data_IF_158111450425
#
_entry.id   IF_158111450425
#
_cell.length_a   1.000
_cell.length_b   1.000
_cell.length_c   1.000
_cell.angle_alpha   90.00
_cell.angle_beta   90.00
_cell.angle_gamma   90.00
#
_symmetry.space_group_name_H-M   'P 1'
#
loop_
_entity.id
_entity.type
_entity.pdbx_description
1 polymer ?
#
# COMPACT_ATOMS: atom_id res chain seq x y z
N UNK A 1 32.33 30.56 -11.25
CA UNK A 1 31.70 29.41 -10.22
C UNK A 1 32.39 28.37 -9.61
N UNK A 2 33.57 28.49 -9.45
CA UNK A 2 34.37 27.78 -8.44
C UNK A 2 34.52 28.40 -7.32
N UNK A 3 34.78 29.63 -7.85
CA UNK A 3 34.68 30.57 -6.30
C UNK A 3 33.63 31.34 -5.20
N UNK A 4 32.45 31.40 -5.99
CA UNK A 4 31.32 31.19 -5.56
C UNK A 4 30.81 29.97 -4.82
N UNK A 5 30.99 28.70 -4.81
CA UNK A 5 31.22 27.12 -4.17
C UNK A 5 32.04 27.76 -3.33
N UNK A 6 33.57 27.43 -3.22
CA UNK A 6 34.19 27.91 -2.10
C UNK A 6 33.63 28.96 -1.05
N UNK A 7 33.43 29.98 -1.79
CA UNK A 7 32.32 31.22 -0.46
C UNK A 7 31.39 30.35 0.06
N UNK A 8 30.59 29.37 -0.79
CA UNK A 8 29.35 29.00 0.00
C UNK A 8 29.66 27.97 1.26
N UNK A 9 30.98 26.83 0.94
CA UNK A 9 31.22 25.67 1.69
C UNK A 9 31.78 26.79 2.81
N UNK A 10 32.77 27.53 2.96
CA UNK A 10 33.17 28.18 4.09
C UNK A 10 31.95 29.10 4.64
N UNK A 11 31.07 29.78 4.26
CA UNK A 11 29.79 30.24 5.08
C UNK A 11 28.86 28.75 5.37
N UNK A 12 28.91 27.56 5.08
CA UNK A 12 27.93 26.60 5.67
C UNK A 12 28.64 25.96 6.71
N UNK A 13 30.15 25.40 6.68
CA UNK A 13 31.15 24.75 7.09
C UNK A 13 32.36 25.14 8.14
N UNK A 14 32.51 26.90 7.57
CA UNK A 14 33.28 27.41 8.21
C UNK A 14 32.85 27.38 9.98
N UNK A 15 34.52 27.17 10.44
CA UNK A 15 35.29 27.89 11.99
C UNK A 15 34.40 28.93 12.63
N UNK A 16 34.52 30.03 11.28
CA UNK A 16 34.47 31.48 11.85
C UNK A 16 33.09 32.06 12.07
N UNK A 17 31.98 31.09 12.16
CA UNK A 17 30.47 31.53 12.83
C UNK A 17 30.06 31.84 13.87
N UNK A 18 29.65 32.97 14.19
CA UNK A 18 28.82 33.37 15.73
C UNK A 18 27.93 31.96 16.00
N UNK A 19 27.99 31.78 17.14
CA UNK A 19 27.50 30.19 17.71
C UNK A 19 26.06 30.61 17.58
N UNK A 20 25.28 31.29 17.78
CA UNK A 20 24.00 31.48 17.43
C UNK A 20 23.72 31.49 15.57
N UNK A 21 23.96 31.77 14.74
CA UNK A 21 23.80 31.36 13.51
C UNK A 21 24.26 29.92 13.01
N UNK A 22 25.10 29.64 13.66
CA UNK A 22 25.72 27.73 13.32
C UNK A 22 24.62 27.32 14.29
N UNK A 23 23.68 27.33 15.32
CA UNK A 23 22.38 26.64 16.19
C UNK A 23 21.61 26.41 14.83
N UNK A 24 21.26 27.89 14.18
CA UNK A 24 20.19 28.15 13.49
C UNK A 24 20.47 27.15 12.28
N UNK A 25 21.30 27.21 11.67
CA UNK A 25 21.92 26.63 10.63
C UNK A 25 21.37 24.88 11.07
N UNK A 26 22.17 24.45 12.08
CA UNK A 26 21.76 23.06 12.28
C UNK A 26 20.30 22.35 12.78
N UNK A 27 19.65 23.50 13.27
CA UNK A 27 18.16 23.02 13.71
C UNK A 27 17.17 23.17 12.34
N UNK A 28 17.89 24.06 11.11
CA UNK A 28 17.26 24.26 10.18
C UNK A 28 17.61 22.75 9.11
N UNK A 29 18.68 22.39 9.20
CA UNK A 29 19.03 20.95 8.56
C UNK A 29 18.73 19.62 9.32
N UNK A 30 18.39 19.50 10.57
CA UNK A 30 18.11 19.07 11.32
C UNK A 30 16.51 18.71 11.07
N UNK A 31 15.47 19.87 10.85
CA UNK A 31 13.99 20.00 10.36
C UNK A 31 13.71 19.40 9.18
N UNK A 32 14.52 19.38 8.84
CA UNK A 32 14.95 18.76 6.76
C UNK A 32 15.20 17.39 6.95
N UNK A 33 15.97 17.13 7.75
CA UNK A 33 16.59 15.56 8.15
C UNK A 33 15.29 14.45 8.76
N UNK A 34 14.91 15.09 9.88
CA UNK A 34 12.99 14.77 10.55
C UNK A 34 12.22 14.72 9.75
N UNK A 35 11.67 15.82 8.66
CA UNK A 35 10.63 15.26 7.89
C UNK A 35 10.78 14.47 6.47
N UNK A 36 12.41 14.47 5.71
CA UNK A 36 12.74 13.96 4.76
C UNK A 36 12.64 11.92 5.37
N UNK A 37 13.26 11.95 6.79
CA UNK A 37 13.17 10.83 7.08
C UNK A 37 11.80 10.17 7.66
N UNK A 38 10.78 11.12 8.50
CA UNK A 38 9.64 10.76 8.28
C UNK A 38 8.89 10.15 7.66
N UNK A 39 9.19 11.03 6.46
CA UNK A 39 8.11 10.49 4.91
C UNK A 39 8.74 9.27 4.82
N UNK A 40 9.89 8.97 4.68
CA UNK A 40 10.34 7.74 4.36
C UNK A 40 9.96 6.51 5.16
N UNK A 41 10.15 7.02 5.97
CA UNK A 41 9.42 5.49 7.08
C UNK A 41 8.45 5.24 6.77
N UNK A 42 6.97 6.11 6.86
CA UNK A 42 5.92 6.28 6.80
C UNK A 42 5.66 5.80 5.28
N UNK A 43 5.87 6.28 4.39
CA UNK A 43 5.42 5.43 2.84
C UNK A 43 6.18 4.08 3.02
N UNK A 44 6.87 3.84 3.54
CA UNK A 44 7.93 2.79 3.47
C UNK A 44 6.50 1.81 4.16
N UNK A 45 6.58 2.21 5.12
CA UNK A 45 4.97 1.73 6.19
C UNK A 45 4.22 1.10 5.31
N UNK A 46 3.66 2.29 4.60
CA UNK A 46 2.27 1.88 3.84
C UNK A 46 2.37 1.31 2.65
N UNK A 47 3.50 1.25 2.12
CA UNK A 47 3.71 0.45 1.04
C UNK A 47 4.26 -1.11 1.36
N UNK A 48 4.56 -1.58 2.61
CA UNK A 48 4.21 -2.75 2.50
C UNK A 48 3.37 -3.49 3.58
N UNK A 49 2.05 -2.20 4.21
CA UNK A 49 1.01 -2.91 4.65
C UNK A 49 -0.21 -3.00 3.68
N UNK A 50 -0.20 -2.15 2.34
CA UNK A 50 -0.44 -2.67 0.92
C UNK A 50 -0.40 -3.40 0.86
N UNK A 51 1.17 -3.56 0.39
CA UNK A 51 1.65 -5.16 -0.15
C UNK A 51 1.31 -6.31 0.03
N UNK A 52 1.34 -6.24 2.01
CA UNK A 52 0.69 -7.88 2.71
C UNK A 52 -0.53 -7.69 2.18
N UNK A 53 -1.35 -6.64 2.31
CA UNK A 53 -2.72 -6.95 1.89
C UNK A 53 -2.92 -7.27 0.82
N UNK A 54 -2.48 -6.66 0.05
CA UNK A 54 -3.02 -7.18 -1.67
C UNK A 54 -2.47 -8.52 -1.65
N UNK A 55 -1.52 -8.44 -1.18
CA UNK A 55 -1.16 -10.07 -1.31
C UNK A 55 -1.74 -11.02 -1.03
N UNK A 56 -2.54 -10.74 0.34
CA UNK A 56 -3.42 -11.60 1.23
C UNK A 56 -4.41 -12.25 0.27
N UNK A 57 -4.92 -10.83 0.00
CA UNK A 57 -6.34 -10.86 -0.72
C UNK A 57 -5.78 -11.47 -2.28
N UNK A 58 -5.07 -11.49 -3.11
CA UNK A 58 -4.50 -11.89 -3.75
C UNK A 58 -4.47 -13.87 -3.93
N UNK A 59 -3.76 -14.11 -2.79
CA UNK A 59 -3.90 -15.23 -2.69
C UNK A 59 -5.36 -16.56 -2.22
N UNK A 60 -6.12 -15.08 -1.84
CA UNK A 60 -7.76 -15.61 -1.84
C UNK A 60 -8.68 -15.91 -2.69
N UNK A 61 -8.23 -14.63 -3.20
CA UNK A 61 -9.22 -14.92 -4.51
C UNK A 61 -8.83 -14.36 -5.84
N UNK A 62 -9.88 -15.37 -6.82
CA UNK A 62 -8.95 -15.69 -8.22
C UNK A 62 -8.50 -14.03 -8.71
N UNK A 63 -7.32 -14.11 -9.94
CA UNK A 63 -6.96 -12.66 -10.44
C UNK A 63 -8.19 -12.52 -11.55
N UNK A 64 -9.01 -13.31 -11.91
CA UNK A 64 -9.68 -13.07 -13.45
C UNK A 64 -10.33 -13.71 -12.81
N UNK A 65 -12.18 -13.27 -13.46
CA UNK A 65 -13.18 -13.64 -13.72
C UNK A 65 -13.86 -13.47 -14.89
N UNK A 66 -14.34 -14.65 -15.62
CA UNK A 66 -14.85 -14.11 -16.88
C UNK A 66 -16.28 -14.91 -16.46
N UNK A 67 -17.49 -14.22 -16.82
CA UNK A 67 -19.00 -14.51 -16.61
C UNK A 67 -19.56 -14.48 -17.90
N UNK A 68 -19.57 -15.20 -19.25
CA UNK A 68 -20.54 -15.18 -20.14
C UNK A 68 -21.88 -14.63 -19.63
N UNK A 69 -22.27 -13.86 -20.68
CA UNK A 69 -23.80 -13.94 -20.62
C UNK A 69 -24.63 -14.98 -20.98
N UNK A 70 -24.17 -15.31 -21.69
CA UNK A 70 -25.15 -17.19 -22.03
C UNK A 70 -24.23 -18.61 -20.80
N UNK A 71 -25.31 -19.50 -21.37
CA UNK A 71 -24.70 -20.75 -20.48
C UNK A 71 -23.36 -21.45 -20.93
N UNK A 72 -22.35 -21.17 -20.14
CA UNK A 72 -21.20 -21.73 -21.01
C UNK A 72 -20.99 -23.34 -20.43
N UNK A 73 -21.68 -24.22 -22.13
CA UNK A 73 -21.41 -25.33 -22.36
C UNK A 73 -19.93 -25.73 -22.31
N UNK A 74 -19.22 -25.26 -22.99
CA UNK A 74 -17.69 -25.84 -22.80
C UNK A 74 -16.85 -25.07 -22.18
N UNK A 75 -17.03 -25.25 -20.85
CA UNK A 75 -16.20 -24.71 -19.88
C UNK A 75 -15.25 -25.01 -19.37
N UNK A 76 -14.79 -26.43 -19.33
CA UNK A 76 -13.75 -27.08 -19.39
C UNK A 76 -12.46 -26.68 -20.63
N UNK A 77 -13.30 -26.84 -21.62
CA UNK A 77 -12.04 -26.96 -23.17
C UNK A 77 -11.78 -25.86 -23.04
N UNK A 78 -12.63 -24.21 -22.34
CA UNK A 78 -11.86 -22.82 -22.87
C UNK A 78 -11.12 -22.47 -21.46
N UNK A 79 -11.57 -23.41 -20.58
CA UNK A 79 -10.42 -23.40 -19.71
C UNK A 79 -9.00 -23.51 -19.68
N UNK A 80 -9.33 -24.54 -20.32
CA UNK A 80 -7.92 -25.56 -21.01
C UNK A 80 -7.23 -25.02 -22.29
N UNK A 81 -8.13 -23.70 -22.94
CA UNK A 81 -7.83 -23.15 -23.73
C UNK A 81 -7.03 -22.16 -23.32
N UNK A 82 -7.42 -21.46 -22.29
CA UNK A 82 -6.92 -20.11 -21.24
C UNK A 82 -5.43 -20.65 -20.95
N UNK A 83 -5.78 -21.91 -20.51
CA UNK A 83 -4.44 -22.39 -19.49
C UNK A 83 -3.06 -22.91 -20.65
N UNK A 84 -3.59 -23.56 -21.92
CA UNK A 84 -2.81 -23.61 -22.63
C UNK A 84 -1.91 -21.96 -23.95
N UNK A 85 -2.49 -21.30 -23.64
CA UNK A 85 -2.63 -19.79 -24.19
C UNK A 85 -1.37 -19.08 -23.43
N UNK A 86 -1.73 -18.90 -22.24
CA UNK A 86 -1.69 -18.21 -20.96
C UNK A 86 -0.40 -19.65 -19.78
N UNK A 87 0.94 -19.83 -20.39
CA UNK A 87 1.44 -21.00 -19.83
C UNK A 87 1.51 -20.67 -17.92
N UNK A 88 1.45 -19.26 -17.71
CA UNK A 88 2.10 -19.30 -16.51
C UNK A 88 -0.01 -18.88 -16.15
N UNK A 89 -0.79 -19.43 -16.20
CA UNK A 89 -2.22 -19.59 -15.74
C UNK A 89 -2.41 -20.67 -15.45
N UNK A 90 -3.67 -20.98 -14.57
CA UNK A 90 -4.43 -21.68 -13.91
C UNK A 90 -5.94 -21.24 -14.58
N UNK A 91 -6.74 -21.89 -15.01
CA UNK A 91 -8.11 -22.15 -15.01
C UNK A 91 -8.92 -23.01 -14.28
N UNK A 92 -9.93 -22.41 -13.81
CA UNK A 92 -10.81 -23.66 -13.14
C UNK A 92 -12.77 -22.65 -13.46
N UNK A 93 -13.22 -23.70 -14.02
CA UNK A 93 -14.59 -23.53 -13.88
C UNK A 93 -15.41 -23.19 -12.49
N UNK A 94 -16.37 -22.24 -12.48
CA UNK A 94 -16.80 -22.76 -10.79
C UNK A 94 -18.34 -21.88 -11.18
N UNK A 95 -18.88 -22.23 -9.83
CA UNK A 95 -20.18 -22.14 -9.80
C UNK A 95 -20.11 -21.55 -8.06
N UNK A 96 -21.02 -20.50 -7.87
CA UNK A 96 -20.88 -19.55 -6.89
C UNK A 96 -21.96 -19.04 -6.31
N UNK A 97 -22.60 -19.16 -5.47
CA UNK A 97 -23.96 -18.81 -4.41
C UNK A 97 -23.68 -17.83 -3.44
N UNK A 98 -24.87 -16.71 -2.99
CA UNK A 98 -24.23 -16.03 -1.66
C UNK A 98 -25.51 -17.13 -1.01
N UNK A 99 -25.38 -17.65 0.09
CA UNK A 99 -26.14 -18.36 0.76
C UNK A 99 -26.09 -17.61 2.39
N UNK A 100 -26.68 -18.30 3.22
CA UNK A 100 -27.44 -17.99 4.67
C UNK A 100 -26.42 -19.36 5.17
N UNK A 101 -25.73 -19.54 5.16
CA UNK A 101 -25.11 -20.50 6.48
C UNK A 101 -25.67 -20.55 8.04
N UNK A 102 -26.51 -21.32 8.77
CA UNK A 102 -27.14 -21.71 10.25
C UNK A 102 -26.41 -22.69 10.94
N UNK A 103 -25.99 -22.42 11.73
CA UNK A 103 -25.97 -23.59 12.71
C UNK A 103 -26.93 -23.80 14.08
N UNK A 104 -26.55 -24.61 15.42
CA UNK A 104 -28.14 -24.68 16.33
C UNK A 104 -27.60 -23.27 17.22
N UNK A 105 -26.61 -22.66 16.75
CA UNK A 105 -26.24 -21.16 17.44
C UNK A 105 -26.86 -20.01 17.52
N UNK A 106 -26.32 -19.84 15.03
CA UNK A 106 -26.52 -18.57 14.90
C UNK A 106 -26.62 -18.88 13.20
N UNK A 107 -26.68 -17.79 12.71
CA UNK A 107 -26.92 -17.43 11.58
C UNK A 107 -25.86 -16.31 10.50
N UNK A 108 -25.19 -16.69 9.86
CA UNK A 108 -24.22 -15.85 9.05
C UNK A 108 -24.53 -15.99 7.77
N UNK A 109 -24.30 -14.69 6.75
CA UNK A 109 -24.14 -15.09 4.96
C UNK A 109 -22.94 -15.43 4.84
N UNK A 110 -22.96 -16.41 3.95
CA UNK A 110 -21.57 -16.76 3.51
C UNK A 110 -21.47 -16.73 1.72
N UNK A 111 -20.04 -16.40 1.02
CA UNK A 111 -20.15 -16.97 -0.67
C UNK A 111 -20.25 -18.42 -0.47
N UNK A 112 -21.01 -19.27 -0.64
CA UNK A 112 -20.54 -20.73 -1.18
C UNK A 112 -19.73 -20.84 -2.54
N UNK A 113 -18.91 -21.26 -2.59
CA UNK A 113 -18.24 -21.40 -4.21
C UNK A 113 -17.90 -22.86 -4.35
N UNK A 114 -18.36 -23.48 -5.73
CA UNK A 114 -17.27 -24.81 -6.05
C UNK A 114 -16.46 -24.48 -7.34
N UNK A 115 -15.70 -25.65 -7.91
CA UNK A 115 -14.66 -25.58 -8.64
C UNK A 115 -14.95 -26.86 -9.20
N UNK A 116 -14.62 -27.29 -10.86
CA UNK A 116 -15.04 -28.24 -11.77
C UNK A 116 -13.30 -29.12 -10.95
N UNK A 117 -12.35 -28.31 -11.13
CA UNK A 117 -10.88 -28.85 -10.40
C UNK A 117 -11.11 -29.33 -9.31
N UNK A 118 -11.93 -29.12 -8.13
CA UNK A 118 -11.71 -29.81 -6.68
C UNK A 118 -10.88 -28.55 -6.28
N UNK A 119 -9.84 -29.30 -5.14
CA UNK A 119 -9.60 -28.27 -4.24
C UNK A 119 -8.22 -27.44 -4.56
N UNK A 120 -7.98 -28.04 -5.99
CA UNK A 120 -6.57 -26.98 -6.61
C UNK A 120 -7.49 -25.53 -7.01
N UNK A 121 -8.43 -25.50 -7.35
CA UNK A 121 -8.85 -24.31 -6.98
C UNK A 121 -8.65 -22.97 -6.28
N UNK A 122 -8.68 -24.01 -4.70
CA UNK A 122 -8.38 -23.15 -3.47
C UNK A 122 -6.77 -23.06 -3.39
N UNK A 123 -6.10 -22.44 -4.28
CA UNK A 123 -4.43 -22.63 -4.25
C UNK A 123 -4.49 -21.56 -3.05
N UNK A 124 -3.44 -21.23 -2.11
CA UNK A 124 -3.25 -19.83 -1.64
C UNK A 124 -4.08 -19.82 -0.18
N UNK A 125 -4.42 -20.93 0.39
CA UNK A 125 -5.67 -21.01 1.85
C UNK A 125 -4.23 -21.94 2.44
N UNK A 126 -5.03 -21.51 3.53
CA UNK A 126 -4.06 -22.47 4.90
C UNK A 126 -5.04 -23.12 5.30
N UNK A 127 -4.74 -24.13 5.97
CA UNK A 127 -5.62 -25.11 6.50
C UNK A 127 -5.22 -25.12 7.67
N UNK A 128 -6.28 -24.49 8.74
CA UNK A 128 -6.20 -24.63 10.06
C UNK A 128 -6.67 -26.44 10.53
N UNK A 129 -7.39 -26.94 10.29
CA UNK A 129 -7.96 -27.89 10.89
C UNK A 129 -8.91 -29.20 9.62
N UNK A 130 -8.50 -29.84 9.72
CA UNK A 130 -9.11 -31.41 8.80
C UNK A 130 -8.36 -31.19 7.53
N UNK A 131 -9.34 -31.79 6.59
CA UNK A 131 -8.31 -31.68 5.15
C UNK A 131 -9.49 -31.24 3.87
N UNK A 132 -8.63 -30.57 3.10
CA UNK A 132 -9.15 -30.32 2.04
C UNK A 132 -9.86 -31.33 0.72
N UNK A 133 -8.92 -32.27 0.87
CA UNK A 133 -9.18 -33.10 -0.27
C UNK A 133 -10.34 -34.20 0.19
N UNK A 134 -11.50 -34.14 1.51
CA UNK A 134 -12.30 -34.86 2.04
C UNK A 134 -13.38 -34.00 1.75
N UNK A 135 -13.65 -32.56 0.43
CA UNK A 135 -14.51 -32.14 0.17
C UNK A 135 -14.99 -32.50 -1.08
N UNK A 136 -14.25 -33.53 -1.89
CA UNK A 136 -14.25 -33.83 -3.16
C UNK A 136 -14.51 -35.05 -2.87
N UNK A 137 -14.07 -35.97 -1.60
CA UNK A 137 -14.42 -37.64 -1.70
C UNK A 137 -15.62 -37.59 -0.96
N UNK A 138 -16.40 -36.84 -0.51
CA UNK A 138 -17.98 -37.44 0.15
C UNK A 138 -18.88 -36.12 -0.38
N UNK A 139 -19.87 -36.44 -0.52
CA UNK A 139 -21.31 -35.67 -0.72
C UNK A 139 -21.24 -34.76 0.19
N UNK A 140 -21.65 -33.78 0.20
CA UNK A 140 -22.43 -33.02 1.15
C UNK A 140 -20.93 -32.38 2.44
N UNK A 141 -19.85 -32.32 1.89
CA UNK A 141 -18.82 -31.69 2.95
C UNK A 141 -18.54 -29.92 2.59
N UNK A 142 -18.63 -29.34 2.98
CA UNK A 142 -18.18 -27.64 3.53
C UNK A 142 -17.17 -27.39 4.28
N UNK A 143 -16.21 -26.56 3.54
CA UNK A 143 -15.13 -25.74 3.89
C UNK A 143 -15.22 -24.34 4.34
N UNK A 144 -14.70 -24.16 5.55
CA UNK A 144 -15.15 -22.97 6.23
C UNK A 144 -14.08 -22.11 6.25
N UNK A 145 -14.38 -20.68 6.29
CA UNK A 145 -13.12 -20.28 6.80
C UNK A 145 -13.02 -19.94 8.11
N UNK A 146 -11.79 -19.58 8.39
CA UNK A 146 -11.75 -19.75 9.91
C UNK A 146 -12.88 -18.41 11.00
N UNK A 147 -12.60 -17.34 10.63
CA UNK A 147 -13.90 -16.33 10.53
C UNK A 147 -14.76 -17.05 11.00
N UNK A 148 -15.40 -17.25 9.75
CA UNK A 148 -16.88 -17.55 9.45
C UNK A 148 -17.44 -19.07 10.05
N UNK A 149 -16.30 -20.29 10.97
CA UNK A 149 -16.45 -21.08 11.74
C UNK A 149 -16.63 -20.61 13.12
N UNK A 150 -15.45 -19.48 13.73
CA UNK A 150 -15.87 -19.01 14.57
C UNK A 150 -17.18 -18.18 14.69
N UNK A 151 -17.60 -17.64 13.85
CA UNK A 151 -18.92 -16.35 13.78
C UNK A 151 -20.44 -18.06 14.03
N UNK A 152 -20.15 -18.80 13.51
CA UNK A 152 -21.32 -20.04 13.72
C UNK A 152 -21.39 -20.87 15.10
N UNK A 153 -20.01 -21.07 15.24
CA UNK A 153 -19.60 -21.68 16.71
C UNK A 153 -19.78 -23.15 16.39
N UNK A 154 -18.82 -23.12 14.91
CA UNK A 154 -18.81 -25.02 14.23
C UNK A 154 -17.69 -25.30 14.41
N UNK A 155 -17.27 -26.67 14.80
CA UNK A 155 -16.14 -26.99 14.43
C UNK A 155 -15.94 -28.12 13.26
N UNK A 156 -15.61 -28.77 12.83
CA UNK A 156 -14.90 -29.99 12.10
C UNK A 156 -16.40 -30.85 12.38
N UNK A 157 -17.00 -31.71 11.72
CA UNK A 157 -17.71 -32.58 12.44
C UNK A 157 -18.78 -32.12 12.62
N UNK A 158 -19.04 -31.09 12.95
CA UNK A 158 -20.63 -30.46 12.72
C UNK A 158 -21.03 -30.21 11.66
N UNK A 159 -22.51 -30.13 11.68
CA UNK A 159 -23.45 -29.93 10.47
C UNK A 159 -23.83 -28.19 10.72
N UNK A 160 -23.84 -28.22 9.26
CA UNK A 160 -24.53 -26.73 8.98
C UNK A 160 -25.74 -26.58 8.10
N UNK A 161 -26.59 -25.65 8.60
CA UNK A 161 -27.69 -25.76 7.03
C UNK A 161 -27.52 -24.83 6.39
N UNK A 162 -27.22 -25.17 4.59
CA UNK A 162 -26.94 -24.21 4.14
C UNK A 162 -28.42 -23.40 3.31
N UNK A 163 -28.62 -22.70 3.60
CA UNK A 163 -30.40 -21.66 3.25
C UNK A 163 -29.77 -21.03 1.89
N UNK A 164 -30.35 -21.71 0.62
CA UNK A 164 -30.20 -20.44 -0.37
C UNK A 164 -31.56 -19.43 -0.72
N UNK A 165 -31.32 -18.43 -0.83
CA UNK A 165 -32.26 -17.44 -0.95
C UNK A 165 -33.02 -17.28 -2.23
N UNK A 166 -33.46 -18.37 -3.18
CA UNK A 166 -34.05 -18.84 -4.02
C UNK A 166 -35.32 -19.85 -3.37
N UNK A 167 -36.40 -19.06 -3.61
CA UNK A 167 -37.69 -19.55 -2.99
C UNK A 167 -38.26 -20.93 -4.10
N UNK A 168 -38.10 -22.01 -3.28
CA UNK A 168 -38.69 -23.22 -4.54
C UNK A 168 -40.60 -22.92 -4.53
N UNK A 169 -41.60 -22.62 -5.55
CA UNK A 169 -42.80 -23.03 -5.72
C UNK A 169 -43.06 -24.80 -5.12
N UNK A 170 -43.68 -24.54 -3.97
CA UNK A 170 -44.49 -26.31 -3.60
C UNK A 170 -45.84 -25.68 -3.47
N UNK A 171 -46.82 -26.94 -3.12
CA UNK A 171 -48.10 -26.54 -3.04
C UNK A 171 -48.61 -26.10 -1.79
N UNK A 172 -47.66 -26.04 -0.76
CA UNK A 172 -47.82 -25.64 0.69
C UNK A 172 -47.22 -24.19 0.41
N UNK A 173 -47.13 -23.29 -0.94
CA UNK A 173 -46.17 -22.12 -0.64
C UNK A 173 -44.82 -22.03 -1.18
N UNK A 174 -44.56 -20.71 -0.78
CA UNK A 174 -43.19 -20.69 -1.20
C UNK A 174 -41.97 -20.81 0.05
N UNK A 175 -40.91 -21.74 -0.12
CA UNK A 175 -40.47 -22.57 0.80
C UNK A 175 -38.58 -22.53 -0.15
N UNK A 176 -37.94 -21.63 1.05
CA UNK A 176 -36.45 -21.72 0.63
C UNK A 176 -36.11 -23.36 0.87
N UNK A 177 -35.01 -22.93 -0.26
CA UNK A 177 -34.24 -24.44 -0.32
C UNK A 177 -33.27 -24.19 1.00
N UNK A 178 -32.84 -25.19 1.59
CA UNK A 178 -32.07 -25.63 2.46
C UNK A 178 -31.32 -26.98 2.14
N UNK A 179 -30.04 -27.25 2.54
CA UNK A 179 -29.13 -28.36 2.33
C UNK A 179 -28.45 -28.69 4.19
N UNK A 180 -28.37 -29.81 4.34
CA UNK A 180 -27.30 -29.68 5.44
C UNK A 180 -26.04 -30.22 4.75
N UNK A 181 -25.05 -29.92 5.45
CA UNK A 181 -23.32 -30.10 4.90
C UNK A 181 -22.61 -30.08 6.44
N UNK A 182 -21.97 -31.22 6.24
CA UNK A 182 -20.74 -31.77 7.31
C UNK A 182 -19.50 -30.65 6.89
N UNK A 183 -18.97 -29.82 8.07
CA UNK A 183 -17.89 -29.24 7.90
C UNK A 183 -16.66 -30.41 8.01
N UNK A 184 -15.57 -30.18 6.80
CA UNK A 184 -14.98 -31.17 6.73
C UNK A 184 -13.34 -30.57 6.77
N UNK A 185 -12.86 -29.40 6.74
CA UNK A 185 -12.18 -28.47 6.66
C UNK A 185 -12.56 -26.82 7.28
N UNK A 186 -11.44 -26.62 7.77
CA UNK A 186 -11.58 -25.06 8.50
C UNK A 186 -10.14 -24.56 8.00
N UNK A 187 -10.25 -23.00 6.81
CA UNK A 187 -9.00 -22.84 6.27
C UNK A 187 -9.41 -21.38 6.55
N UNK A 188 -7.85 -20.80 6.78
CA UNK A 188 -7.76 -18.91 7.22
C UNK A 188 -6.59 -18.97 5.56
N UNK A 189 -7.05 -17.81 4.91
CA UNK A 189 -6.48 -16.87 4.19
C UNK A 189 -6.13 -15.50 4.66
N UNK A 190 -5.65 -15.79 6.31
CA UNK A 190 -5.01 -14.37 7.00
C UNK A 190 -5.87 -13.04 6.69
N UNK A 191 -7.23 -12.99 5.56
CA UNK A 191 -7.90 -11.63 5.35
C UNK A 191 -9.45 -11.66 5.70
N UNK A 192 -9.86 -10.51 5.44
CA UNK A 192 -10.93 -9.96 6.06
C UNK A 192 -12.18 -11.19 5.24
N UNK A 193 -12.04 -11.44 3.52
CA UNK A 193 -12.95 -12.77 3.18
C UNK A 193 -12.73 -14.06 4.13
N UNK A 194 -12.22 -14.80 4.84
CA UNK A 194 -12.49 -15.58 5.73
C UNK A 194 -13.64 -15.89 6.88
N UNK A 195 -14.33 -14.58 6.74
CA UNK A 195 -15.84 -14.29 7.06
C UNK A 195 -17.11 -14.58 6.52
N UNK A 196 -16.79 -14.42 4.78
CA UNK A 196 -17.65 -15.05 4.22
C UNK A 196 -17.64 -16.26 3.66
N UNK A 197 -16.03 -16.58 3.41
CA UNK A 197 -15.57 -17.70 2.98
C UNK A 197 -16.37 -19.09 3.13
N UNK A 198 -16.79 -19.67 2.10
CA UNK A 198 -17.25 -21.66 2.22
C UNK A 198 -17.09 -22.07 1.15
N UNK A 199 -16.53 -23.18 0.82
CA UNK A 199 -16.45 -24.27 -0.50
C UNK A 199 -16.83 -25.48 -0.32
N UNK A 200 -17.56 -26.11 -1.94
CA UNK A 200 -18.11 -27.28 -1.30
C UNK A 200 -18.04 -27.97 -2.79
N UNK A 201 -18.17 -29.22 -2.79
CA UNK A 201 -18.23 -30.12 -4.32
C UNK A 201 -19.17 -29.23 -5.24
N UNK A 202 -18.02 -29.19 -6.63
CA UNK A 202 -19.06 -29.31 -7.80
C UNK A 202 -20.65 -29.56 -7.71
N UNK A 203 -20.51 -30.71 -7.34
CA UNK A 203 -21.99 -31.49 -7.75
C UNK A 203 -22.70 -30.96 -6.75
N UNK A 204 -22.22 -31.09 -6.05
CA UNK A 204 -23.23 -30.56 -4.12
C UNK A 204 -23.86 -29.08 -4.57
N UNK A 205 -23.45 -28.07 -5.17
CA UNK A 205 -23.54 -27.03 -5.22
C UNK A 205 -24.64 -26.75 -6.83
N UNK A 206 -23.97 -27.61 -7.20
CA UNK A 206 -24.93 -28.08 -8.51
C UNK A 206 -26.54 -28.30 -8.37
N UNK A 207 -26.61 -29.33 -7.98
CA UNK A 207 -27.77 -29.49 -6.90
C UNK A 207 -28.68 -28.56 -6.39
N UNK A 208 -27.86 -28.30 -5.20
CA UNK A 208 -28.39 -27.33 -4.29
C UNK A 208 -28.76 -26.43 -5.66
N UNK A 209 -28.24 -25.30 -6.35
CA UNK A 209 -28.49 -24.28 -6.80
C UNK A 209 -29.57 -24.87 -8.07
N UNK A 210 -29.65 -25.86 -8.35
CA UNK A 210 -30.14 -26.05 -9.70
C UNK A 210 -29.44 -25.38 -11.03
N UNK A 211 -28.26 -25.75 -10.97
CA UNK A 211 -26.96 -24.80 -11.72
C UNK A 211 -27.29 -25.82 -13.20
N UNK A 212 -27.35 -25.85 -14.21
CA UNK A 212 -27.11 -26.61 -15.67
C UNK A 212 -25.87 -26.48 -16.11
N UNK A 213 -25.00 -25.37 -16.01
CA UNK A 213 -23.70 -25.16 -15.83
C UNK A 213 -23.47 -24.42 -14.92
N UNK A 214 -21.79 -24.00 -14.97
CA UNK A 214 -20.69 -23.19 -14.62
C UNK A 214 -21.07 -21.64 -14.66
N UNK A 215 -21.03 -20.67 -13.55
CA UNK A 215 -21.60 -19.47 -14.27
C UNK A 215 -19.92 -18.69 -14.49
N UNK A 216 -18.88 -19.58 -14.59
CA UNK A 216 -17.94 -18.78 -15.63
C UNK A 216 -16.60 -19.74 -15.25
N UNK A 217 -15.89 -18.79 -15.48
CA UNK A 217 -14.30 -19.36 -15.48
C UNK A 217 -13.51 -18.54 -14.97
N UNK A 218 -12.44 -18.56 -13.74
CA UNK A 218 -11.90 -18.12 -12.56
C UNK A 218 -10.66 -18.86 -13.02
N UNK A 219 -9.58 -17.64 -13.51
CA UNK A 219 -8.12 -17.35 -13.69
C UNK A 219 -7.43 -17.28 -12.72
N UNK A 220 -6.18 -17.47 -12.36
CA UNK A 220 -5.22 -17.69 -11.10
C UNK A 220 -3.93 -17.55 -11.93
N UNK A 221 -3.14 -16.49 -11.66
CA UNK A 221 -1.83 -16.00 -12.59
C UNK A 221 -0.90 -16.26 -11.88
N UNK A 222 0.47 -16.54 -12.14
CA UNK A 222 1.42 -16.26 -11.67
C UNK A 222 1.58 -15.11 -11.05
N UNK A 223 1.61 -14.13 -12.06
CA UNK A 223 2.02 -13.09 -11.62
C UNK A 223 0.11 -12.14 -11.70
N UNK A 224 -0.32 -11.49 -10.64
CA UNK A 224 -1.36 -11.32 -10.45
C UNK A 224 -1.49 -9.70 -10.88
N UNK A 225 -0.15 -9.09 -11.04
CA UNK A 225 0.05 -7.59 -12.01
C UNK A 225 -0.31 -7.41 -13.89
N UNK A 226 0.01 -8.64 -14.01
CA UNK A 226 -0.61 -8.93 -15.46
C UNK A 226 -1.83 -8.95 -15.38
N UNK A 227 -2.53 -9.37 -14.53
CA UNK A 227 -4.55 -9.72 -14.72
C UNK A 227 -4.96 -8.74 -15.45
N UNK A 228 -4.92 -7.21 -15.42
CA UNK A 228 -5.42 -6.31 -15.88
C UNK A 228 -5.14 -6.43 -17.63
N UNK A 229 -3.91 -6.60 -18.29
CA UNK A 229 -3.04 -6.68 -19.10
C UNK A 229 -3.92 -8.34 -20.00
N UNK A 230 -4.14 -9.44 -19.34
CA UNK A 230 -4.76 -10.33 -19.96
C UNK A 230 -5.99 -10.18 -19.78
N UNK A 231 -6.83 -9.75 -18.84
CA UNK A 231 -8.26 -9.34 -18.78
C UNK A 231 -8.67 -8.87 -20.25
N UNK A 232 -7.95 -7.33 -20.64
CA UNK A 232 -8.26 -6.45 -21.43
C UNK A 232 -8.14 -7.61 -22.52
N UNK A 233 -7.13 -8.42 -23.07
CA UNK A 233 -6.82 -9.66 -24.09
C UNK A 233 -7.78 -10.35 -24.86
N UNK A 234 -8.42 -10.68 -23.12
CA UNK A 234 -9.34 -11.80 -23.03
C UNK A 234 -11.25 -11.50 -23.53
N UNK A 235 -10.97 -9.97 -23.15
CA UNK A 235 -12.29 -9.18 -23.67
C UNK A 235 -12.00 -8.85 -25.35
N UNK A 236 -11.07 -8.68 -25.70
CA UNK A 236 -10.78 -8.36 -27.14
C UNK A 236 -11.43 -9.87 -27.88
N UNK A 237 -10.93 -11.20 -27.34
CA UNK A 237 -10.93 -12.31 -28.05
C UNK A 237 -12.48 -12.84 -27.90
N UNK A 238 -12.61 -12.76 -26.79
CA UNK A 238 -14.28 -13.21 -26.61
C UNK A 238 -14.88 -13.27 -27.91
N UNK A 239 -15.85 -13.11 -28.59
CA UNK A 239 -16.56 -12.85 -29.40
C UNK A 239 -18.00 -12.89 -28.91
N UNK A 240 -18.46 -13.55 -27.78
CA UNK A 240 -19.43 -13.42 -26.87
C UNK A 240 -19.79 -12.14 -26.25
N UNK A 241 -20.75 -11.95 -25.81
CA UNK A 241 -21.13 -10.89 -24.80
C UNK A 241 -20.30 -11.41 -23.49
N UNK A 242 -19.56 -11.11 -22.73
CA UNK A 242 -18.98 -11.42 -21.15
C UNK A 242 -18.51 -10.60 -20.63
N UNK A 243 -18.46 -11.01 -19.30
CA UNK A 243 -17.82 -9.59 -18.53
C UNK A 243 -17.03 -10.28 -17.86
N UNK A 244 -15.90 -9.74 -18.14
CA UNK A 244 -14.53 -10.21 -17.52
C UNK A 244 -13.78 -8.89 -16.74
N UNK A 245 -14.12 -9.40 -15.05
CA UNK A 245 -13.43 -8.73 -13.73
C UNK A 245 -12.21 -9.50 -13.15
N UNK A 246 -11.62 -8.08 -13.29
CA UNK A 246 -10.08 -8.16 -12.04
C UNK A 246 -10.48 -8.30 -11.36
N UNK A 247 -9.26 -8.83 -10.06
CA UNK A 247 -9.22 -8.55 -8.56
C UNK A 247 -8.92 -7.18 -8.17
N UNK A 248 -8.77 -6.52 -8.94
CA UNK A 248 -8.90 -4.79 -8.58
C UNK A 248 -10.28 -4.23 -8.80
N UNK A 249 -11.20 -4.63 -10.46
CA UNK A 249 -12.50 -4.15 -9.99
C UNK A 249 -13.53 -4.17 -9.21
N UNK A 250 -13.22 -5.76 -8.71
CA UNK A 250 -13.72 -6.46 -7.37
C UNK A 250 -13.98 -5.70 -6.00
N UNK A 251 -12.52 -5.55 -6.23
CA UNK A 251 -11.99 -4.52 -4.70
C UNK A 251 -12.00 -2.99 -5.13
N UNK A 252 -12.37 -2.47 -5.82
CA UNK A 252 -12.21 -1.24 -5.80
C UNK A 252 -12.18 -0.43 -4.97
N UNK A 253 -13.22 -0.12 -4.24
CA UNK A 253 -13.52 0.61 -3.03
C UNK A 253 -12.07 0.50 -1.93
N UNK A 254 -11.62 -0.79 -1.58
CA UNK A 254 -10.52 -0.70 -1.32
C UNK A 254 -8.75 -0.49 -1.60
N UNK A 255 -8.87 -0.50 -2.73
CA UNK A 255 -7.77 -0.12 -3.41
C UNK A 255 -7.84 1.67 -3.46
N UNK A 256 -9.42 2.23 -3.69
CA UNK A 256 -9.32 3.28 -3.95
C UNK A 256 -9.27 4.20 -2.67
N UNK A 257 -9.85 3.70 -1.59
CA UNK A 257 -9.28 3.73 0.05
C UNK A 257 -7.58 3.96 0.79
N UNK A 258 -6.91 2.97 0.37
CA UNK A 258 -5.46 3.13 -0.01
C UNK A 258 -4.62 4.54 -0.80
N UNK A 259 -5.37 5.07 -1.77
CA UNK A 259 -4.56 5.54 -2.64
C UNK A 259 -5.21 6.70 -2.04
N UNK A 260 -6.12 6.21 -1.53
CA UNK A 260 -6.40 8.28 -0.76
C UNK A 260 -6.16 8.32 0.46
N UNK A 261 -5.52 7.39 1.21
CA UNK A 261 -5.17 7.36 2.25
C UNK A 261 -3.41 7.91 2.14
N UNK A 262 -2.89 7.15 1.27
CA UNK A 262 -1.51 7.76 1.03
C UNK A 262 -1.64 9.08 0.29
N UNK A 263 -2.30 9.33 -0.27
CA UNK A 263 -2.46 10.91 -1.10
C UNK A 263 -2.49 11.74 0.42
N UNK A 264 -3.44 11.95 1.60
CA UNK A 264 -3.81 12.50 2.26
C UNK A 264 -2.23 12.34 2.83
N UNK A 265 -1.57 11.06 3.62
CA UNK A 265 -0.58 11.12 4.66
C UNK A 265 0.95 12.26 3.63
N UNK A 266 1.25 11.79 2.27
CA UNK A 266 2.12 12.40 1.82
C UNK A 266 1.50 14.03 1.35
N UNK A 267 0.60 14.36 1.58
CA UNK A 267 -0.16 16.00 2.11
C UNK A 267 0.30 16.48 3.32
N UNK A 268 -0.18 15.80 4.20
CA UNK A 268 0.37 15.99 5.69
C UNK A 268 1.95 16.36 6.30
N UNK A 269 2.63 14.77 5.70
CA UNK A 269 3.77 14.96 5.42
C UNK A 269 4.81 15.87 4.44
N UNK A 270 4.10 16.23 3.35
CA UNK A 270 5.25 17.59 2.72
C UNK A 270 4.55 19.05 3.57
N UNK A 271 3.74 19.29 3.95
CA UNK A 271 3.65 20.21 5.05
C UNK A 271 4.41 20.26 5.72
N UNK A 272 5.24 19.19 6.55
CA UNK A 272 6.11 19.08 7.43
C UNK A 272 7.41 19.63 6.81
N UNK A 273 7.82 19.16 5.31
CA UNK A 273 8.84 19.56 4.58
C UNK A 273 8.72 21.03 4.42
N UNK A 274 7.43 21.28 3.98
CA UNK A 274 7.13 22.98 3.93
C UNK A 274 8.04 23.78 4.96
N UNK A 275 7.58 23.45 6.58
CA UNK A 275 8.05 23.98 7.34
C UNK A 275 9.51 23.91 7.57
N UNK A 276 9.75 23.15 7.62
CA UNK A 276 11.04 22.37 7.03
C UNK A 276 12.30 23.37 6.20
N UNK A 277 11.28 23.77 5.49
CA UNK A 277 11.87 24.54 3.64
C UNK A 277 12.11 25.85 4.42
N UNK A 278 10.65 26.45 5.13
CA UNK A 278 10.66 27.90 6.23
C UNK A 278 12.24 28.00 7.47
N UNK A 279 12.56 27.18 7.58
CA UNK A 279 13.90 26.77 8.87
C UNK A 279 14.51 27.33 7.76
N UNK A 280 14.82 27.02 6.31
CA UNK A 280 16.33 27.59 6.02
C UNK A 280 15.93 28.46 5.52
N UNK A 281 14.60 29.58 5.20
CA UNK A 281 14.39 30.56 4.68
C UNK A 281 15.33 31.67 5.75
N UNK A 282 14.37 31.22 6.89
CA UNK A 282 14.81 31.96 8.80
C UNK A 282 16.22 31.98 8.51
N UNK A 283 16.77 30.57 8.62
CA UNK A 283 18.77 30.42 8.47
C UNK A 283 19.29 31.52 7.81
N UNK A 284 18.51 31.41 6.58
CA UNK A 284 19.22 32.36 5.54
C UNK A 284 19.56 33.49 5.71
N UNK A 285 18.23 34.21 5.47
CA UNK A 285 17.63 35.43 6.54
C UNK A 285 18.91 36.02 7.61
N UNK A 286 18.73 35.50 8.68
CA UNK A 286 19.79 35.66 9.70
C UNK A 286 21.16 35.53 8.89
N UNK A 287 21.32 34.41 8.29
CA UNK A 287 22.78 34.41 7.67
C UNK A 287 23.32 35.85 7.06
N UNK A 288 22.54 36.50 6.01
CA UNK A 288 22.35 37.71 5.31
C UNK A 288 22.88 38.66 6.26
N UNK A 289 21.61 38.78 7.06
CA UNK A 289 22.16 39.74 7.96
C UNK A 289 23.53 40.28 9.05
N UNK A 290 24.27 39.14 9.43
CA UNK A 290 24.77 38.84 10.27
C UNK A 290 26.24 39.38 9.01
N UNK A 291 26.35 38.71 8.21
CA UNK A 291 27.40 38.94 6.81
C UNK A 291 26.93 40.35 6.13
N UNK A 292 26.46 41.08 6.52
CA UNK A 292 26.14 42.13 5.84
C UNK A 292 27.46 43.25 5.66
N UNK A 293 28.61 43.06 6.59
CA UNK A 293 29.41 44.06 6.14
C UNK A 293 30.37 42.89 5.35
N UNK A 294 30.51 41.61 5.05
CA UNK A 294 31.53 41.21 4.56
C UNK A 294 30.95 40.86 3.25
N UNK A 295 29.65 40.74 2.73
CA UNK A 295 28.87 41.27 1.45
C UNK A 295 29.01 42.76 0.97
N UNK A 296 29.16 43.49 1.20
CA UNK A 296 29.53 44.92 1.26
C UNK A 296 31.12 44.92 0.85
N UNK A 297 32.00 44.57 1.46
CA UNK A 297 33.53 44.13 1.65
C UNK A 297 33.70 43.79 0.02
N UNK A 298 32.77 42.58 -0.18
CA UNK A 298 33.20 41.78 -1.66
C UNK A 298 32.36 43.13 -2.95
N UNK A 299 31.40 43.10 -2.58
CA UNK A 299 30.76 44.31 -3.67
C UNK A 299 31.56 45.34 -4.04
N UNK A 300 32.65 45.75 -3.11
CA UNK A 300 33.12 47.01 -2.88
C UNK A 300 34.67 46.09 -3.97
N UNK A 301 35.13 45.06 -3.33
CA UNK A 301 36.05 44.14 -4.69
C UNK A 301 35.54 44.19 -5.70
N UNK A 302 34.09 43.97 -6.26
CA UNK A 302 34.12 43.86 -7.87
C UNK A 302 32.95 42.72 -7.86
N UNK A 303 32.52 42.10 -6.61
CA UNK A 303 31.42 41.04 -7.04
C UNK A 303 29.81 41.53 -6.93
N UNK A 304 29.69 40.85 -8.40
CA UNK A 304 28.04 41.62 -9.04
C UNK A 304 27.09 41.10 -7.86
N UNK A 305 25.70 42.14 -8.09
CA UNK A 305 24.39 41.65 -7.36
C UNK A 305 24.24 39.76 -7.59
N UNK A 306 24.67 39.49 -8.52
CA UNK A 306 24.22 38.04 -9.09
C UNK A 306 24.94 37.07 -8.37
N UNK A 307 26.01 37.76 -8.41
CA UNK A 307 27.53 36.61 -7.91
C UNK A 307 27.26 36.62 -6.18
N UNK A 308 26.49 37.51 -5.59
CA UNK A 308 26.00 37.30 -4.05
C UNK A 308 25.11 36.57 -4.12
N UNK A 309 23.41 36.72 -4.81
CA UNK A 309 22.69 36.20 -4.92
C UNK A 309 22.78 34.27 -5.17
N UNK A 310 23.59 34.28 -6.09
CA UNK A 310 24.38 32.91 -6.62
C UNK A 310 24.87 32.29 -5.24
N UNK A 311 26.02 32.56 -4.33
CA UNK A 311 26.79 32.42 -3.02
C UNK A 311 25.66 32.26 -1.95
N UNK A 312 24.31 32.57 -2.14
CA UNK A 312 23.61 32.06 -0.74
C UNK A 312 22.74 31.34 -1.50
N UNK A 313 22.34 31.06 -2.29
CA UNK A 313 21.20 30.16 -3.24
C UNK A 313 22.53 29.20 -3.23
N UNK A 314 23.71 29.11 -3.00
CA UNK A 314 24.34 27.78 -3.08
C UNK A 314 24.55 27.48 -1.85
N UNK A 315 24.51 28.36 -0.83
CA UNK A 315 24.64 27.80 0.85
C UNK A 315 23.46 27.52 0.95
N UNK A 316 21.86 28.04 0.74
CA UNK A 316 20.82 27.24 1.00
C UNK A 316 20.77 26.13 0.50
N UNK A 317 21.04 25.34 -0.82
CA UNK A 317 21.79 24.35 -1.10
C UNK A 317 22.14 23.09 -0.48
N UNK A 318 23.24 23.76 -0.21
CA UNK A 318 23.94 23.12 0.69
C UNK A 318 23.45 22.52 1.86
N UNK A 319 22.91 23.70 2.56
CA UNK A 319 22.29 23.17 3.97
C UNK A 319 21.49 21.85 3.76
N UNK A 320 20.23 22.73 2.72
CA UNK A 320 19.52 21.30 2.24
C UNK A 320 19.69 20.51 1.82
N UNK A 321 20.54 20.36 0.85
CA UNK A 321 21.64 18.73 0.72
C UNK A 321 22.02 17.98 1.83
N UNK A 322 22.66 18.44 2.74
CA UNK A 322 23.03 18.03 3.74
C UNK A 322 21.84 17.24 4.68
N UNK A 323 20.93 17.94 5.09
CA UNK A 323 19.38 17.70 5.26
C UNK A 323 18.93 16.43 4.70
N UNK A 324 19.00 16.75 3.72
CA UNK A 324 18.04 15.53 2.81
C UNK A 324 19.21 14.22 2.60
N UNK A 325 20.16 14.47 2.81
CA UNK A 325 21.15 12.98 2.57
C UNK A 325 20.74 12.43 4.10
N UNK A 326 20.97 13.45 5.32
CA UNK A 326 20.99 12.82 6.69
C UNK A 326 19.80 12.23 6.96
N UNK A 327 18.32 12.90 6.11
CA UNK A 327 17.15 12.68 6.18
C UNK A 327 16.86 10.90 5.94
N UNK A 328 17.61 11.27 4.58
CA UNK A 328 17.32 10.04 3.90
C UNK A 328 18.15 8.44 4.09
N UNK A 329 19.26 8.82 4.45
CA UNK A 329 19.93 7.61 5.08
C UNK A 329 19.19 7.33 6.68
N UNK A 330 19.16 8.00 7.44
CA UNK A 330 18.31 7.79 8.64
C UNK A 330 16.92 7.23 7.99
N UNK A 331 16.14 7.87 7.64
CA UNK A 331 14.76 7.34 6.89
C UNK A 331 15.20 6.27 6.04
N UNK A 332 15.89 5.74 5.65
CA UNK A 332 16.39 4.02 4.95
C UNK A 332 16.84 3.23 5.98
N UNK A 333 17.71 3.60 7.12
CA UNK A 333 18.38 2.89 8.50
C UNK A 333 16.99 2.11 9.08
N UNK A 334 15.75 3.22 9.20
CA UNK A 334 14.62 2.90 10.20
C UNK A 334 14.20 1.62 9.42
N UNK A 335 13.78 2.48 8.59
CA UNK A 335 12.87 1.52 7.47
C UNK A 335 13.32 -0.19 7.43
N UNK A 336 14.20 -0.41 6.77
CA UNK A 336 15.19 -1.37 6.37
C UNK A 336 14.95 -2.11 7.96
N UNK A 337 15.41 -1.42 9.38
CA UNK A 337 15.16 -1.96 10.14
C UNK A 337 14.24 -1.98 11.27
N UNK A 338 12.80 -1.60 10.53
CA UNK A 338 11.87 -0.98 11.79
C UNK A 338 11.63 -2.35 12.63
N UNK A 339 11.53 -3.49 12.45
CA UNK A 339 10.90 -4.53 13.37
C UNK A 339 11.97 -4.26 14.44
N UNK A 340 13.39 -4.35 13.88
CA UNK A 340 14.60 -3.83 15.37
C UNK A 340 14.06 -2.82 15.98
N UNK A 341 13.97 -1.87 15.26
CA UNK A 341 13.04 -0.33 16.00
C UNK A 341 11.68 -0.33 17.14
N UNK A 342 11.26 -1.22 16.90
CA UNK A 342 9.88 -1.31 17.22
C UNK A 342 10.43 -2.52 18.14
N UNK A 343 10.69 -3.46 17.87
CA UNK A 343 10.89 -4.36 19.56
C UNK A 343 12.26 -3.57 20.69
N UNK A 344 12.65 -2.60 20.07
CA UNK A 344 13.41 -1.57 20.97
C UNK A 344 12.49 -1.14 21.60
N UNK A 345 11.76 -0.09 21.04
CA UNK A 345 10.62 0.76 21.40
C UNK A 345 10.12 -0.36 22.26
N UNK A 346 8.78 -1.14 22.13
CA UNK A 346 8.53 -2.08 22.72
C UNK A 346 9.15 -2.86 24.40
N UNK A 347 10.84 -2.63 24.56
CA UNK A 347 11.19 -3.07 25.32
C UNK A 347 11.69 -2.07 26.43
N UNK A 348 11.45 -0.93 26.02
CA UNK A 348 11.58 0.58 26.89
C UNK A 348 10.18 0.98 27.15
N UNK A 349 9.35 0.91 26.62
CA UNK A 349 7.89 1.06 26.81
C UNK A 349 6.97 0.12 27.85
N UNK A 350 6.97 -1.13 27.54
CA UNK A 350 6.70 -2.44 28.30
C UNK A 350 5.81 -2.60 27.47
N UNK A 351 5.36 -2.02 26.61
CA UNK A 351 3.74 -1.82 25.71
C UNK A 351 4.04 -2.76 24.38
N UNK A 352 3.58 -3.88 24.51
CA UNK A 352 3.27 -4.44 22.70
C UNK A 352 2.24 -3.71 22.08
N UNK A 353 2.72 -3.01 21.31
CA UNK A 353 2.31 -1.81 20.40
C UNK A 353 1.50 -2.76 18.96
N UNK A 354 2.37 -4.21 18.75
CA UNK A 354 1.52 -4.77 17.45
C UNK A 354 1.17 -6.57 18.33
N UNK A 355 0.23 -6.36 18.80
CA UNK A 355 -0.35 -7.92 18.98
C UNK A 355 -0.80 -8.92 17.78
N UNK A 356 0.12 -9.54 17.39
CA UNK A 356 -0.21 -10.22 16.25
C UNK A 356 -1.33 -11.37 16.33
N UNK A 357 -2.25 -11.75 17.70
CA UNK A 357 -3.36 -11.56 18.01
C UNK A 357 -4.58 -11.31 17.02
N UNK A 358 -4.41 -9.85 17.44
CA UNK A 358 -5.23 -9.10 16.98
C UNK A 358 -5.13 -8.45 15.25
N UNK A 359 -3.93 -8.36 15.07
CA UNK A 359 -3.77 -7.97 13.45
C UNK A 359 -3.17 -8.97 12.62
N UNK A 360 -3.25 -10.30 13.08
CA UNK A 360 -2.45 -11.26 11.96
C UNK A 360 -1.20 -11.28 11.30
N UNK A 361 -0.66 -10.05 11.50
CA UNK A 361 0.89 -9.32 10.94
C UNK A 361 2.27 -10.30 12.57
N UNK A 362 3.16 -10.64 11.70
CA UNK A 362 4.02 -10.95 12.95
C UNK A 362 5.04 -9.98 12.24
N UNK A 363 4.35 -8.40 12.24
CA UNK A 363 5.49 -7.93 12.51
C UNK A 363 4.77 -6.28 11.34
N UNK A 364 5.39 -4.92 11.10
CA UNK A 364 5.22 -3.94 10.52
C UNK A 364 5.77 -4.67 9.33
N UNK A 365 5.22 -4.69 8.05
CA UNK A 365 5.66 -5.18 7.09
C UNK A 365 6.43 -3.41 6.41
N UNK A 366 7.28 -3.45 5.76
CA UNK A 366 7.94 -1.86 5.10
C UNK A 366 8.42 -2.80 3.88
N UNK A 367 8.32 -1.79 2.80
CA UNK A 367 8.51 -2.00 1.17
C UNK A 367 8.71 -0.26 0.82
N UNK A 368 10.33 -0.38 0.53
CA UNK A 368 10.81 0.70 0.07
C UNK A 368 11.09 1.14 -1.80
N UNK A 369 9.78 1.35 -1.96
CA UNK A 369 9.87 2.05 -3.46
C UNK A 369 11.20 3.40 -3.92
N UNK A 370 11.85 2.75 -4.87
CA UNK A 370 13.17 3.72 -5.23
C UNK A 370 11.97 4.90 -5.60
N UNK A 371 11.23 4.93 -6.65
CA UNK A 371 10.61 5.70 -6.94
C UNK A 371 9.83 6.90 -5.66
N UNK A 372 9.52 6.36 -4.41
CA UNK A 372 8.74 6.92 -3.22
C UNK A 372 10.53 8.06 -3.02
N UNK A 373 11.54 7.15 -3.00
CA UNK A 373 12.80 7.56 -2.20
C UNK A 373 12.87 9.08 -2.99
N UNK A 374 13.20 8.69 -4.71
CA UNK A 374 13.34 9.61 -5.37
C UNK A 374 12.91 10.72 -5.25
N UNK A 375 11.53 10.86 -5.55
CA UNK A 375 10.54 11.96 -5.46
C UNK A 375 10.02 12.53 -4.02
N UNK A 376 10.84 12.43 -2.88
CA UNK A 376 10.88 12.97 -1.75
C UNK A 376 11.58 13.33 -2.04
N UNK A 377 13.26 13.09 -2.23
CA UNK A 377 14.59 13.63 -2.40
C UNK A 377 14.53 15.36 -3.40
N UNK A 378 13.70 14.54 -4.45
CA UNK A 378 13.98 15.68 -5.52
C UNK A 378 13.01 16.69 -4.79
N UNK A 379 11.71 16.26 -4.30
CA UNK A 379 10.65 17.29 -3.96
C UNK A 379 11.22 18.22 -2.49
N UNK A 380 11.80 17.84 -1.72
CA UNK A 380 12.93 18.46 -0.78
C UNK A 380 13.66 19.29 -0.96
N UNK A 381 14.58 19.19 -2.22
CA UNK A 381 15.47 19.89 -2.97
C UNK A 381 14.92 21.06 -3.83
N UNK A 382 13.67 20.86 -4.19
CA UNK A 382 13.46 21.70 -4.96
C UNK A 382 12.84 22.53 -4.41
N UNK A 383 12.00 22.56 -3.60
CA UNK A 383 11.14 23.31 -2.42
C UNK A 383 12.35 24.14 -1.72
N UNK A 384 13.45 23.67 -1.38
CA UNK A 384 14.19 24.22 -0.55
C UNK A 384 15.35 25.25 -1.36
N UNK A 385 15.32 24.59 -2.94
CA UNK A 385 15.33 25.92 -3.97
C UNK A 385 14.94 27.11 -3.95
N UNK A 386 13.73 27.03 -3.98
CA UNK A 386 12.22 27.58 -3.74
C UNK A 386 12.55 28.44 -2.62
N UNK A 387 12.46 28.38 -1.58
CA UNK A 387 12.70 28.61 -0.17
C UNK A 387 14.03 29.98 -0.26
N UNK A 388 15.03 29.27 -0.78
CA UNK A 388 16.22 30.00 -1.18
C UNK A 388 16.27 30.83 -1.64
N UNK A 389 15.04 31.35 -2.79
CA UNK A 389 15.35 32.06 -3.26
C UNK A 389 15.20 33.52 -2.83
N UNK A 390 14.20 33.88 -2.01
CA UNK A 390 13.93 35.15 -1.38
C UNK A 390 14.91 35.85 -0.85
N UNK A 391 15.74 35.02 0.30
CA UNK A 391 16.88 35.68 1.13
C UNK A 391 17.71 36.14 -0.12
N UNK A 392 18.64 34.83 -0.63
CA UNK A 392 19.28 35.22 -1.77
C UNK A 392 19.38 36.47 -2.49
N UNK A 393 17.70 36.78 -3.02
CA UNK A 393 17.48 37.96 -3.67
C UNK A 393 17.47 39.06 -2.72
N UNK A 394 17.10 39.37 -1.21
CA UNK A 394 17.96 39.95 -0.82
C UNK A 394 19.09 40.40 -0.06
N UNK A 395 19.78 39.20 -0.23
CA UNK A 395 21.44 39.37 -0.08
C UNK A 395 22.15 40.21 -0.91
N UNK A 396 21.39 40.15 -2.56
CA UNK A 396 21.74 40.42 -3.42
C UNK A 396 21.45 42.21 -3.50
N UNK A 397 20.40 42.87 -3.14
CA UNK A 397 20.07 43.94 -2.77
C UNK A 397 20.68 44.63 -1.60
N UNK A 398 21.77 44.68 -0.57
CA UNK A 398 22.57 45.29 -0.04
C UNK A 398 23.25 46.37 -0.68
N UNK A 399 23.51 47.19 -0.14
CA UNK A 399 23.83 48.42 -0.37
C UNK A 399 25.24 48.30 0.28
N UNK A 400 26.37 48.76 -0.36
CA UNK A 400 28.07 48.42 0.28
C UNK A 400 28.18 50.03 0.83
N UNK A 401 27.41 51.18 0.60
CA UNK A 401 27.51 52.49 1.23
C UNK A 401 26.88 52.24 2.62
N UNK A 402 25.67 51.85 3.07
CA UNK A 402 24.79 51.77 3.97
C UNK A 402 25.56 50.91 5.12
N UNK A 403 25.85 49.67 4.59
CA UNK A 403 26.25 48.83 5.33
C UNK A 403 27.70 48.56 5.69
N UNK A 404 28.23 49.91 5.40
CA UNK A 404 30.14 50.10 5.84
C UNK A 404 29.73 51.08 6.96
N UNK A 405 28.86 51.84 6.87
CA UNK A 405 28.73 53.35 8.15
C UNK A 405 27.59 53.19 9.07
N UNK A 406 27.31 51.60 8.92
CA UNK A 406 26.84 51.18 10.15
C UNK A 406 25.48 51.65 10.59
N UNK A 407 24.97 52.29 9.38
CA UNK A 407 23.20 52.77 9.51
C UNK A 407 22.24 51.53 9.06
N UNK A 408 21.49 51.21 10.29
CA UNK A 408 20.51 50.29 10.38
C UNK A 408 19.31 51.06 9.55
N UNK A 409 19.10 50.74 8.22
CA UNK A 409 17.70 51.33 8.04
C UNK A 409 16.43 49.74 8.00
#
# INVERSE_FOLDING_TARGET
>A
MPFELDIAQRLTFGVGQRSFTRWVAILSATGMAIGVASLIVVLSVMNGLAGELTGRLLNATPHISLIPAGTLLDAENRASDIERRWTAASASPFLSRQVMLRSSFTSAGAQLTAYTAGPSGLSGVTVVEGDLLSVSAARYNVVLGQSLSQQLGVGIGNQVDVVLPNLSVTPLGLLPRYRRLTVSAIVTVGASPDGILAWTSFETLQKLARADAPDGIQIRLDDPERAGTIAAQLKLETSEPSTVTTWADTNQSLFAAIRMEKVLVSILLSALIGVAAFSVVSSLTMSVSEKRSDIAALRVLGMTPLGVMRVFLLHGLLLAVFGVVVGATIGLLIAVNLELVMKFIETLSGWTLFDPSVYYIGGLPTEILYSDVVTIISGALVLSVIAAIYPAIRASRVSPVSALEGISL
#
